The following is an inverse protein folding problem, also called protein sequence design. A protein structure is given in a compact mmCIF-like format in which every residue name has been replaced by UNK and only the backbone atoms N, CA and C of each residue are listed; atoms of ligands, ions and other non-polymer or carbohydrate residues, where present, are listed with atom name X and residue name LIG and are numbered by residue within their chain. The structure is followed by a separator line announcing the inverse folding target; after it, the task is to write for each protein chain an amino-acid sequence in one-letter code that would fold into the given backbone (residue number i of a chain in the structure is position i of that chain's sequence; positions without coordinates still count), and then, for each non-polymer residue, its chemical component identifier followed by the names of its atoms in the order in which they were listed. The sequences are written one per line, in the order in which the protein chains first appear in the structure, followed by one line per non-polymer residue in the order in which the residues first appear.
data_IF_268218912120
#
_entry.id   IF_268218912120
#
_cell.length_a   1.000
_cell.length_b   1.000
_cell.length_c   1.000
_cell.angle_alpha   90.00
_cell.angle_beta   90.00
_cell.angle_gamma   90.00
#
_symmetry.space_group_name_H-M   'P 1'
#
loop_
_entity.id
_entity.type
_entity.pdbx_description
1 polymer ?
#
# COMPACT_ATOMS: atom_id res chain seq x y z
N UNK A 1 -12.31 6.08 -4.37
CA UNK A 1 -11.16 5.39 -3.68
C UNK A 1 -11.68 3.84 -2.35
N UNK A 2 -10.99 2.87 -2.36
CA UNK A 2 -11.02 1.79 -1.31
C UNK A 2 -9.79 1.82 -0.79
N UNK A 3 -10.02 1.40 0.66
CA UNK A 3 -8.70 1.10 1.02
C UNK A 3 -8.23 -0.66 0.81
N UNK A 4 -7.13 -1.08 0.07
CA UNK A 4 -6.69 -2.14 -0.49
C UNK A 4 -6.13 -2.72 0.26
N UNK A 5 -4.85 -2.16 1.10
CA UNK A 5 -4.35 -3.03 2.18
C UNK A 5 -3.82 -1.53 3.33
N UNK A 6 -2.87 -2.78 4.48
CA UNK A 6 -2.12 -1.61 5.44
C UNK A 6 -0.90 -1.81 5.34
N UNK A 7 -0.01 -0.51 5.22
CA UNK A 7 1.56 -0.55 5.37
C UNK A 7 1.98 -0.95 6.88
N UNK A 8 2.10 -2.03 7.13
CA UNK A 8 2.78 -3.00 8.61
C UNK A 8 4.14 -2.41 8.99
N UNK A 9 5.09 -2.20 8.18
CA UNK A 9 6.41 -2.28 8.30
C UNK A 9 7.50 -2.20 6.68
N UNK A 10 8.46 -2.22 7.14
CA UNK A 10 9.56 -2.17 5.80
C UNK A 10 10.37 -3.95 5.52
N UNK A 11 10.22 -4.32 4.29
CA UNK A 11 10.66 -5.49 3.84
C UNK A 11 12.36 -5.05 3.75
N UNK A 12 13.96 -5.88 3.64
CA UNK A 12 14.54 -5.63 3.73
C UNK A 12 15.36 -4.47 4.15
N UNK A 13 16.24 -4.32 3.21
CA UNK A 13 17.40 -2.88 3.34
C UNK A 13 17.18 -1.93 1.85
N UNK A 14 16.13 -2.48 0.82
CA UNK A 14 15.99 -1.35 -0.32
C UNK A 14 14.47 -0.51 0.13
N UNK A 15 14.18 0.18 0.90
CA UNK A 15 12.91 0.60 1.01
C UNK A 15 11.35 -0.29 0.47
N UNK A 16 11.76 -1.40 0.53
CA UNK A 16 10.64 -2.40 0.02
C UNK A 16 9.64 -2.18 1.59
N UNK A 17 8.03 -2.34 0.73
CA UNK A 17 7.32 -1.75 2.36
C UNK A 17 6.16 -3.45 2.41
N UNK A 18 6.35 -3.68 3.54
CA UNK A 18 5.18 -5.02 4.47
C UNK A 18 4.01 -4.12 4.22
N UNK A 19 3.25 -4.89 3.18
CA UNK A 19 1.40 -4.36 3.45
C UNK A 19 0.89 -5.79 3.78
N UNK A 20 -0.13 -5.38 4.53
CA UNK A 20 -1.48 -6.56 5.16
C UNK A 20 -2.48 -6.41 4.08
N UNK A 21 -2.69 -7.05 3.39
CA UNK A 21 -3.83 -6.48 2.23
C UNK A 21 -4.94 -7.26 2.58
N UNK A 22 -5.98 -6.09 2.42
CA UNK A 22 -7.41 -6.27 2.59
C UNK A 22 -8.55 -6.85 1.41
N UNK A 23 -7.88 -7.37 -0.12
CA UNK A 23 -8.27 -7.48 -0.79
C UNK A 23 -7.80 -9.02 -1.23
N UNK A 24 -8.88 -10.07 -1.82
CA UNK A 24 -8.68 -11.43 -1.97
C UNK A 24 -8.96 -11.91 -3.65
N UNK A 25 -7.89 -12.39 -3.99
CA UNK A 25 -7.00 -13.15 -3.55
C UNK A 25 -5.64 -11.85 -3.65
N UNK A 26 -4.35 -11.83 -2.42
CA UNK A 26 -3.49 -10.94 -2.14
C UNK A 26 -2.78 -10.48 -3.34
N UNK A 27 -2.89 -10.89 -4.48
CA UNK A 27 -2.14 -10.79 -5.36
C UNK A 27 -2.20 -9.95 -6.25
N UNK A 28 -3.80 -9.46 -6.22
CA UNK A 28 -4.57 -8.74 -6.93
C UNK A 28 -3.55 -6.83 -6.42
N UNK A 29 -3.04 -6.78 -5.51
CA UNK A 29 -2.15 -5.32 -5.17
C UNK A 29 -1.67 -5.11 -5.86
N UNK A 30 -0.82 -6.46 -6.95
CA UNK A 30 0.00 -6.31 -8.24
C UNK A 30 -0.12 -6.03 -9.23
N UNK A 31 -1.76 -6.07 -9.58
CA UNK A 31 -2.67 -5.41 -10.46
C UNK A 31 -3.07 -4.42 -10.74
N UNK A 32 -2.71 -3.45 -9.44
CA UNK A 32 -3.36 -1.82 -9.63
C UNK A 32 -2.34 -1.21 -10.40
N UNK A 33 -3.02 -0.29 -11.05
CA UNK A 33 -1.81 0.96 -11.75
C UNK A 33 -1.43 2.19 -10.61
N UNK A 34 -2.14 2.11 -9.85
CA UNK A 34 -1.88 3.24 -8.66
C UNK A 34 -2.10 3.04 -7.45
N UNK A 35 -1.38 3.48 -6.22
CA UNK A 35 -1.68 3.51 -4.87
C UNK A 35 -1.43 4.35 -4.21
N UNK A 36 -2.10 4.83 -3.65
CA UNK A 36 -2.03 5.92 -2.57
C UNK A 36 -1.90 5.94 -1.12
N UNK A 37 -0.84 6.56 -0.77
CA UNK A 37 -0.86 6.19 0.84
C UNK A 37 -1.66 7.29 1.25
N UNK A 38 -2.65 6.90 2.54
CA UNK A 38 -3.13 7.68 3.54
C UNK A 38 -2.67 7.82 4.61
N UNK A 39 -2.34 8.96 5.20
CA UNK A 39 -1.93 8.61 6.97
C UNK A 39 -3.10 8.87 7.48
N UNK A 40 -2.98 9.34 9.12
CA UNK A 40 -4.19 9.36 9.85
C UNK A 40 -4.37 10.84 9.99
N UNK A 41 -3.69 11.72 9.27
CA UNK A 41 -3.96 12.75 8.93
C UNK A 41 -5.09 13.30 7.80
N UNK A 42 -4.91 12.32 6.99
CA UNK A 42 -5.87 12.34 5.45
C UNK A 42 -5.12 12.97 4.48
N UNK A 43 -3.53 13.08 5.02
CA UNK A 43 -2.50 14.08 3.95
C UNK A 43 -2.31 12.44 3.10
N UNK A 44 -2.68 12.87 1.18
CA UNK A 44 -1.93 12.10 0.54
C UNK A 44 -0.80 11.88 0.10
N UNK A 45 -0.01 10.98 0.03
CA UNK A 45 1.19 11.00 -0.71
C UNK A 45 1.43 10.21 -2.00
N UNK A 46 1.52 11.20 -3.51
CA UNK A 46 1.58 10.45 -4.60
C UNK A 46 2.72 10.27 -4.76
N UNK A 47 3.67 9.02 -4.81
CA UNK A 47 4.92 8.90 -5.71
C UNK A 47 4.81 9.30 -7.35
N UNK A 48 5.59 9.80 -7.76
CA UNK A 48 6.53 10.15 -8.86
C UNK A 48 7.85 9.24 -9.78
#
# INVERSE_FOLDING_TARGET
MFLVGTIVGTFGNKGDLKINPLIQPPDYLLELSDIFVEDSSGFKQEFE
#
